data_IF_247668902756
#
_entry.id   IF_247668902756
#
_cell.length_a   1.000
_cell.length_b   1.000
_cell.length_c   1.000
_cell.angle_alpha   90.00
_cell.angle_beta   90.00
_cell.angle_gamma   90.00
#
_symmetry.space_group_name_H-M   'P 1'
#
loop_
_entity.id
_entity.type
_entity.pdbx_description
1 polymer ?
#
# COMPACT_ATOMS: atom_id res chain seq x y z
N UNK A 1 2.73 -27.72 -54.48
CA UNK A 1 2.65 -27.14 -53.22
C UNK A 1 3.15 -26.49 -51.61
N UNK A 2 4.31 -25.15 -52.14
CA UNK A 2 5.45 -24.74 -51.01
C UNK A 2 4.70 -23.89 -49.76
N UNK A 3 4.41 -24.90 -49.48
CA UNK A 3 4.51 -24.40 -47.89
C UNK A 3 5.32 -22.82 -47.86
N UNK A 4 4.75 -21.32 -47.50
CA UNK A 4 5.16 -20.31 -47.11
C UNK A 4 5.39 -20.60 -45.69
N UNK A 5 6.39 -20.98 -45.43
CA UNK A 5 7.50 -21.44 -44.14
C UNK A 5 7.57 -20.05 -43.56
N UNK A 6 7.89 -19.20 -44.25
CA UNK A 6 8.99 -17.66 -44.06
C UNK A 6 7.42 -16.74 -43.23
N UNK A 7 6.15 -16.97 -44.13
CA UNK A 7 4.92 -16.56 -43.54
C UNK A 7 4.66 -16.64 -41.77
N UNK A 8 4.60 -18.29 -41.97
CA UNK A 8 4.40 -18.94 -40.83
C UNK A 8 5.60 -18.60 -39.21
N UNK A 9 6.92 -18.40 -39.35
CA UNK A 9 8.00 -17.69 -38.96
C UNK A 9 7.62 -16.33 -37.94
N UNK A 10 7.32 -15.46 -38.64
CA UNK A 10 7.29 -14.08 -39.04
C UNK A 10 5.42 -14.61 -37.63
N UNK A 11 4.63 -14.83 -38.43
CA UNK A 11 3.64 -15.06 -37.45
C UNK A 11 4.09 -15.49 -35.65
N UNK A 12 4.80 -16.12 -35.76
CA UNK A 12 5.33 -17.00 -34.29
C UNK A 12 5.99 -16.11 -33.76
N UNK A 13 6.95 -14.81 -34.77
CA UNK A 13 7.74 -14.16 -33.56
C UNK A 13 6.78 -12.64 -33.34
N UNK A 14 5.65 -12.57 -34.05
CA UNK A 14 4.77 -11.14 -33.34
C UNK A 14 4.03 -12.13 -32.59
N UNK A 15 3.79 -13.37 -32.34
CA UNK A 15 2.82 -13.76 -31.28
C UNK A 15 3.83 -13.85 -30.17
N UNK A 16 5.11 -14.10 -30.16
CA UNK A 16 6.10 -14.61 -29.07
C UNK A 16 6.02 -13.14 -28.42
N UNK A 17 6.48 -12.08 -29.06
CA UNK A 17 6.37 -10.30 -28.93
C UNK A 17 5.26 -9.71 -28.12
N UNK A 18 4.12 -10.41 -28.21
CA UNK A 18 2.97 -10.18 -27.56
C UNK A 18 2.72 -10.90 -26.65
N UNK A 19 3.28 -12.08 -26.45
CA UNK A 19 3.33 -12.60 -25.13
C UNK A 19 3.78 -11.88 -24.17
N UNK A 20 5.49 -11.66 -24.13
CA UNK A 20 5.96 -10.62 -23.72
C UNK A 20 5.04 -9.48 -22.63
N UNK A 21 4.03 -9.17 -23.68
CA UNK A 21 3.35 -7.42 -23.28
C UNK A 21 2.29 -8.43 -22.37
N UNK A 22 2.47 -8.99 -21.78
CA UNK A 22 1.36 -9.51 -20.86
C UNK A 22 1.62 -8.51 -19.52
N UNK A 23 0.51 -7.56 -18.89
CA UNK A 23 0.67 -6.71 -17.84
C UNK A 23 0.43 -7.51 -16.71
N UNK A 24 1.73 -7.48 -16.15
CA UNK A 24 2.02 -8.15 -14.69
C UNK A 24 1.08 -7.44 -13.95
N UNK A 25 -0.08 -8.00 -13.61
CA UNK A 25 -0.74 -8.09 -12.72
C UNK A 25 -0.10 -7.16 -11.68
N UNK A 26 -0.36 -6.10 -11.29
CA UNK A 26 0.09 -5.26 -10.40
C UNK A 26 0.57 -5.97 -9.05
N UNK A 27 1.86 -5.62 -8.69
CA UNK A 27 2.04 -6.14 -7.42
C UNK A 27 1.28 -5.47 -6.07
N UNK A 28 0.61 -6.79 -5.77
CA UNK A 28 -0.54 -7.11 -4.84
C UNK A 28 0.23 -6.12 -3.82
N UNK A 29 -0.54 -4.72 -3.04
CA UNK A 29 0.03 -4.05 -2.07
C UNK A 29 -0.35 -3.73 -1.00
N UNK A 30 -0.10 -4.08 0.24
CA UNK A 30 -0.53 -3.72 1.36
C UNK A 30 -0.84 -2.89 1.90
N UNK A 31 -1.92 -1.79 1.94
CA UNK A 31 -1.95 -0.10 2.55
C UNK A 31 -2.33 -0.23 4.25
N UNK A 32 -1.14 0.32 5.25
CA UNK A 32 -1.39 0.28 6.29
C UNK A 32 -0.99 2.10 6.49
N UNK A 33 -2.48 2.04 7.44
CA UNK A 33 -3.22 3.55 7.71
C UNK A 33 -2.56 4.40 9.08
N UNK A 34 -1.16 4.83 9.16
CA UNK A 34 -0.34 5.20 10.40
C UNK A 34 -1.32 6.15 10.67
N UNK A 35 -2.08 6.76 11.67
CA UNK A 35 -2.68 7.42 12.03
C UNK A 35 -2.40 8.20 13.59
N UNK A 36 -2.27 9.31 13.84
CA UNK A 36 -1.67 9.59 14.80
C UNK A 36 -2.05 11.53 14.72
N UNK A 37 -1.63 12.44 16.01
CA UNK A 37 -1.56 13.66 16.08
C UNK A 37 -0.49 14.40 15.01
N UNK A 38 -0.45 14.12 13.53
CA UNK A 38 0.98 14.36 12.48
C UNK A 38 1.46 16.01 12.83
N UNK A 39 0.62 16.54 13.25
CA UNK A 39 1.50 18.52 13.61
C UNK A 39 2.46 18.46 15.02
N UNK A 40 2.48 17.23 15.82
CA UNK A 40 2.94 16.81 17.11
C UNK A 40 3.73 15.83 17.01
N UNK A 41 4.94 15.81 17.82
CA UNK A 41 6.12 14.85 18.15
C UNK A 41 5.54 13.37 17.91
N UNK A 42 4.78 13.16 18.23
CA UNK A 42 4.24 11.69 18.51
C UNK A 42 3.49 11.35 17.10
N UNK A 43 3.14 12.17 16.78
CA UNK A 43 2.63 11.72 15.25
C UNK A 43 3.42 12.02 14.14
N UNK A 44 4.57 12.37 14.16
CA UNK A 44 5.75 12.68 13.38
C UNK A 44 6.87 11.38 13.37
N UNK A 45 7.08 11.10 14.70
CA UNK A 45 7.48 10.05 15.46
C UNK A 45 7.13 8.54 14.39
N UNK A 46 5.52 8.38 15.02
CA UNK A 46 4.64 7.32 13.70
C UNK A 46 4.96 6.92 13.11
N UNK A 47 4.81 8.09 11.69
CA UNK A 47 5.35 8.50 10.31
C UNK A 47 6.77 7.92 10.41
N UNK A 48 7.82 8.45 10.99
CA UNK A 48 8.89 8.38 10.52
C UNK A 48 9.57 7.30 10.92
N UNK A 49 8.51 5.81 12.28
CA UNK A 49 9.32 4.36 12.03
C UNK A 49 8.48 3.97 11.35
N UNK A 50 7.36 4.09 10.71
CA UNK A 50 6.56 3.22 9.47
C UNK A 50 7.09 2.93 8.60
N UNK A 51 7.99 4.40 8.04
CA UNK A 51 8.46 4.94 7.26
C UNK A 51 9.37 4.03 6.95
N UNK A 52 10.46 4.29 7.77
CA UNK A 52 11.18 3.48 8.06
C UNK A 52 11.13 1.71 8.24
N UNK A 53 10.43 1.67 8.66
CA UNK A 53 10.01 0.21 8.89
C UNK A 53 9.44 -0.57 6.75
N UNK A 54 8.69 0.37 6.54
CA UNK A 54 7.87 0.21 5.09
C UNK A 54 9.17 0.12 4.40
N UNK A 55 9.97 0.94 4.56
CA UNK A 55 11.17 1.04 3.11
C UNK A 55 12.56 -0.22 3.37
N UNK A 56 12.63 -0.61 4.60
CA UNK A 56 13.55 -1.89 4.85
C UNK A 56 12.83 -3.32 4.42
N UNK A 57 10.92 -2.90 4.62
CA UNK A 57 10.52 -4.15 3.97
C UNK A 57 10.44 -4.23 2.47
N UNK A 58 10.03 -3.20 2.24
CA UNK A 58 10.21 -3.19 0.39
C UNK A 58 11.44 -3.54 0.33
N UNK A 59 12.48 -2.76 0.50
CA UNK A 59 14.02 -3.44 -0.22
C UNK A 59 14.13 -4.86 0.18
N UNK A 60 13.34 -5.47 1.08
CA UNK A 60 14.04 -7.16 0.95
C UNK A 60 12.17 -7.92 0.50
N UNK A 61 12.26 -7.09 -0.80
CA UNK A 61 10.82 -7.38 -1.21
C UNK A 61 9.50 -7.49 -0.81
N UNK A 62 9.29 -6.97 -0.03
CA UNK A 62 8.33 -6.78 0.42
C UNK A 62 7.32 -8.33 1.83
N UNK A 63 6.50 -8.09 2.03
CA UNK A 63 5.78 -9.07 3.29
C UNK A 63 5.58 -10.03 2.57
N UNK A 64 5.73 -11.47 3.24
CA UNK A 64 4.80 -12.71 2.29
C UNK A 64 3.87 -12.70 3.16
N UNK A 65 2.52 -13.28 2.66
CA UNK A 65 1.27 -12.90 2.36
C UNK A 65 1.02 -14.33 1.93
N UNK A 66 1.41 -15.74 2.47
CA UNK A 66 0.54 -16.89 1.86
C UNK A 66 1.89 -17.02 0.70
N UNK A 67 1.16 -17.11 -0.96
CA UNK A 67 2.64 -17.97 -1.42
C UNK A 67 3.29 -16.58 -2.50
N UNK A 68 2.52 -15.36 -1.91
CA UNK A 68 3.10 -14.01 -2.74
C UNK A 68 3.51 -12.81 -1.66
N UNK A 69 4.52 -12.08 -2.19
CA UNK A 69 5.06 -11.03 -1.91
C UNK A 69 4.65 -9.85 -1.80
N UNK A 70 4.55 -9.09 -1.45
CA UNK A 70 3.66 -8.02 -1.27
C UNK A 70 4.15 -6.21 -0.62
N UNK A 71 4.13 -5.50 -1.10
CA UNK A 71 4.42 -4.16 -0.93
C UNK A 71 3.95 -3.37 0.03
N UNK A 72 4.38 -3.01 0.83
CA UNK A 72 4.21 -1.96 2.51
C UNK A 72 4.01 -0.75 1.64
N UNK A 73 2.73 -0.08 1.18
CA UNK A 73 2.51 1.32 1.38
C UNK A 73 1.78 2.22 2.38
N UNK A 74 2.59 3.17 2.95
CA UNK A 74 1.56 4.16 4.04
C UNK A 74 0.68 4.97 3.70
N UNK A 75 0.34 4.99 4.66
CA UNK A 75 -1.10 6.22 4.23
C UNK A 75 -0.76 6.94 5.90
N UNK A 76 -0.92 7.93 5.15
CA UNK A 76 -0.90 8.95 6.38
C UNK A 76 -2.17 9.65 6.39
N UNK A 77 -2.80 9.90 7.95
CA UNK A 77 -4.01 10.45 8.58
C UNK A 77 -3.67 11.30 9.88
N UNK A 78 -3.86 12.94 9.82
CA UNK A 78 -3.89 13.48 10.82
C UNK A 78 -4.96 13.20 11.55
N UNK A 79 -5.15 12.70 12.72
CA UNK A 79 -6.34 12.51 13.72
C UNK A 79 -6.87 13.80 14.40
N UNK A 80 -5.61 14.97 14.69
CA UNK A 80 -5.86 16.17 15.20
C UNK A 80 -5.94 15.62 16.80
N UNK A 81 -6.02 14.40 17.31
CA UNK A 81 -6.47 13.97 18.52
C UNK A 81 -6.22 14.68 20.09
N UNK A 82 -4.96 15.40 19.75
CA UNK A 82 -4.72 16.70 21.08
C UNK A 82 -5.83 17.52 21.27
N UNK A 83 -6.44 18.18 19.93
CA UNK A 83 -7.43 18.64 20.08
C UNK A 83 -8.54 18.53 19.93
N UNK A 84 -9.26 17.45 19.05
CA UNK A 84 -10.48 17.17 19.12
C UNK A 84 -10.65 15.76 19.15
N UNK A 85 -11.39 14.94 19.35
CA UNK A 85 -11.66 13.52 19.40
C UNK A 85 -12.82 13.34 18.22
N UNK A 86 -13.39 14.18 17.75
CA UNK A 86 -14.13 14.25 16.99
C UNK A 86 -13.94 14.30 15.48
N UNK A 87 -12.24 14.98 15.44
CA UNK A 87 -11.86 14.99 14.55
C UNK A 87 -10.82 13.57 14.51
N UNK A 88 -10.35 13.09 15.58
CA UNK A 88 -10.06 11.98 15.42
C UNK A 88 -10.92 10.77 14.32
N UNK A 89 -12.08 10.33 15.58
CA UNK A 89 -12.76 9.52 15.20
C UNK A 89 -13.15 9.71 13.24
N UNK A 90 -13.57 11.12 12.80
CA UNK A 90 -13.63 11.66 11.58
C UNK A 90 -12.07 11.11 10.48
N UNK A 91 -11.16 11.29 11.35
CA UNK A 91 -9.42 10.64 10.45
C UNK A 91 -9.66 9.39 10.38
N UNK A 92 -10.09 8.55 11.33
CA UNK A 92 -10.22 6.73 11.36
C UNK A 92 -11.70 6.46 10.35
N UNK A 93 -12.52 7.24 10.48
CA UNK A 93 -13.44 6.99 9.05
C UNK A 93 -13.29 7.04 7.73
N UNK A 94 -12.41 8.36 7.23
CA UNK A 94 -11.97 8.78 6.43
C UNK A 94 -10.82 7.86 5.91
N UNK A 95 -9.83 6.86 6.89
CA UNK A 95 -8.98 6.34 7.01
C UNK A 95 -9.61 4.48 6.01
N UNK A 96 -10.43 4.15 7.16
CA UNK A 96 -11.38 3.49 6.16
C UNK A 96 -11.60 3.58 4.89
N UNK A 97 -12.45 4.51 4.70
CA UNK A 97 -13.88 4.22 3.88
C UNK A 97 -13.50 4.92 2.42
N UNK A 98 -12.83 6.02 2.50
CA UNK A 98 -11.97 6.79 1.19
C UNK A 98 -10.84 5.77 1.14
N UNK A 99 -9.78 5.84 2.07
CA UNK A 99 -8.19 5.33 1.74
C UNK A 99 -7.94 3.74 1.61
N UNK A 100 -9.34 3.26 2.50
CA UNK A 100 -9.37 1.50 2.38
C UNK A 100 -8.20 1.05 2.35
N UNK A 101 -7.71 1.54 3.94
CA UNK A 101 -6.38 0.66 4.22
C UNK A 101 -6.79 -0.82 4.57
N UNK A 102 -5.84 -1.55 4.58
CA UNK A 102 -6.06 -2.93 5.02
C UNK A 102 -6.04 -3.26 6.75
N UNK A 103 -5.05 -2.66 6.96
CA UNK A 103 -4.47 -2.45 8.18
C UNK A 103 -4.20 -0.92 8.94
N UNK A 104 -4.39 -0.81 10.43
CA UNK A 104 -4.21 1.06 11.11
C UNK A 104 -3.23 0.30 11.98
N UNK A 105 -2.49 1.20 12.12
CA UNK A 105 -1.42 1.73 13.24
C UNK A 105 -1.67 2.92 13.87
N UNK A 106 -1.24 3.57 15.29
CA UNK A 106 -1.02 4.32 16.07
C UNK A 106 -2.25 5.17 16.67
N UNK A 107 -2.57 6.10 16.61
CA UNK A 107 -2.94 7.05 18.09
C UNK A 107 -2.44 6.87 19.10
N UNK A 108 -2.52 8.08 19.94
CA UNK A 108 -1.93 8.18 21.36
C UNK A 108 -2.35 8.56 22.90
N UNK A 109 -3.59 9.27 22.30
CA UNK A 109 -4.20 9.35 23.37
C UNK A 109 -5.96 8.50 23.49
N UNK A 110 -5.35 8.24 24.89
CA UNK A 110 -6.55 6.81 25.74
C UNK A 110 -7.60 6.40 24.71
N UNK A 111 -8.12 8.16 25.26
CA UNK A 111 -9.73 8.50 25.46
C UNK A 111 -10.24 8.73 23.73
N UNK A 112 -8.98 8.63 22.75
CA UNK A 112 -9.50 9.31 21.05
C UNK A 112 -9.45 8.17 20.83
N UNK A 113 -7.85 7.11 20.89
CA UNK A 113 -7.69 5.67 20.64
C UNK A 113 -9.69 4.74 21.40
N UNK A 114 -9.77 4.80 22.33
CA UNK A 114 -10.95 4.49 22.44
C UNK A 114 -12.07 4.71 21.73
N UNK A 115 -12.48 5.91 21.43
CA UNK A 115 -13.27 6.11 19.85
C UNK A 115 -13.11 5.82 18.62
N UNK A 116 -11.49 5.67 17.92
CA UNK A 116 -11.77 5.55 16.69
C UNK A 116 -12.07 4.34 16.53
#
# INVERSE_FOLDING_TARGET
>A
MKKNSLGWGLFWAIFLAMAMCLPVWGADVIKIGVIGPMNFVQGKGHWNGATMAAEELNAKGGIQVGNKKMKVKLIKADSNEFLSITDATNAMERIITRNKVDFIVGGFRSEAVLAM
#
